data_IF_475147722810
#
_entry.id   IF_475147722810
#
_cell.length_a   1.000
_cell.length_b   1.000
_cell.length_c   1.000
_cell.angle_alpha   90.00
_cell.angle_beta   90.00
_cell.angle_gamma   90.00
#
_symmetry.space_group_name_H-M   'P 1'
#
loop_
_entity.id
_entity.type
_entity.pdbx_description
1 polymer ?
#
# COMPACT_ATOMS: atom_id res chain seq x y z
N UNK A 1 -4.61 20.03 12.35
CA UNK A 1 -3.37 18.71 12.09
C UNK A 1 -3.99 17.42 12.62
N UNK A 2 -4.08 16.40 11.48
CA UNK A 2 -4.51 15.25 11.55
C UNK A 2 -3.01 14.46 12.07
N UNK A 3 -3.15 14.29 13.39
CA UNK A 3 -2.27 13.21 13.88
C UNK A 3 -1.99 12.12 13.29
N UNK A 4 -0.63 11.93 12.62
CA UNK A 4 -0.31 10.57 12.15
C UNK A 4 0.15 9.66 13.23
N UNK A 5 -0.63 8.53 13.51
CA UNK A 5 -1.04 7.54 14.34
C UNK A 5 0.14 6.89 14.09
N UNK A 6 1.64 6.54 14.53
CA UNK A 6 2.36 5.43 14.05
C UNK A 6 1.80 4.23 14.87
N UNK A 7 1.23 3.07 14.17
CA UNK A 7 0.43 2.36 14.82
C UNK A 7 1.45 0.81 14.22
N UNK A 8 1.15 -0.29 14.91
CA UNK A 8 1.40 -1.39 14.46
C UNK A 8 0.16 -2.14 14.92
N UNK A 9 -0.61 -2.97 13.81
CA UNK A 9 -1.51 -3.95 13.52
C UNK A 9 -1.21 -5.45 12.82
N UNK A 10 -1.84 -6.06 13.59
CA UNK A 10 -2.33 -7.63 12.80
C UNK A 10 -3.27 -7.87 12.13
N UNK A 11 -3.09 -7.70 10.38
CA UNK A 11 -4.47 -7.47 9.30
C UNK A 11 -3.82 -9.22 8.57
N UNK A 12 -4.59 -9.81 8.38
CA UNK A 12 -4.71 -10.73 7.38
C UNK A 12 -3.58 -11.76 7.34
N UNK A 13 -3.12 -12.09 8.51
CA UNK A 13 -1.82 -12.94 8.76
C UNK A 13 -1.15 -11.79 8.05
N UNK A 14 -0.63 -10.52 8.65
CA UNK A 14 0.55 -9.59 8.12
C UNK A 14 0.76 -8.85 9.49
N UNK A 15 1.73 -8.02 9.24
CA UNK A 15 2.16 -7.42 10.35
C UNK A 15 2.03 -5.97 9.70
N UNK A 16 1.71 -4.81 9.93
CA UNK A 16 0.99 -3.53 9.25
C UNK A 16 1.73 -2.30 10.20
N UNK A 17 2.72 -1.71 9.61
CA UNK A 17 2.99 -0.72 10.03
C UNK A 17 3.11 0.78 9.62
N UNK A 18 1.74 1.17 10.37
CA UNK A 18 1.56 2.39 9.70
C UNK A 18 2.15 3.79 9.72
N UNK A 19 2.16 4.83 8.86
CA UNK A 19 3.20 5.70 8.82
C UNK A 19 4.73 6.15 9.31
N UNK A 20 5.25 4.79 9.18
CA UNK A 20 6.54 4.92 9.56
C UNK A 20 7.50 5.94 9.06
N UNK A 21 8.35 6.44 9.72
CA UNK A 21 9.38 7.82 9.27
C UNK A 21 9.98 7.55 8.60
N UNK A 22 10.58 7.49 7.57
CA UNK A 22 11.80 7.45 6.89
C UNK A 22 12.22 9.25 6.30
N UNK A 23 13.39 9.15 7.39
CA UNK A 23 14.44 10.52 6.92
C UNK A 23 15.02 10.41 6.01
N UNK A 24 14.82 11.20 4.91
CA UNK A 24 15.87 11.97 3.78
C UNK A 24 17.13 12.76 4.47
N UNK A 25 17.99 13.06 3.27
CA UNK A 25 19.37 13.27 3.56
C UNK A 25 19.07 14.78 4.12
N UNK A 26 17.83 15.59 3.11
CA UNK A 26 17.92 16.97 3.27
C UNK A 26 17.10 17.04 4.84
N UNK A 27 16.92 16.19 5.63
CA UNK A 27 16.01 16.25 6.96
C UNK A 27 14.61 16.09 6.69
N UNK A 28 14.12 16.16 5.23
CA UNK A 28 12.38 16.19 5.34
C UNK A 28 12.13 14.25 5.94
N UNK A 29 11.18 14.17 6.65
CA UNK A 29 10.43 13.30 6.94
C UNK A 29 9.31 12.40 6.01
N UNK A 30 9.61 11.46 5.21
CA UNK A 30 8.44 10.63 4.49
C UNK A 30 7.76 10.15 5.26
N UNK A 31 6.55 9.59 5.09
CA UNK A 31 5.41 8.54 5.55
C UNK A 31 5.05 6.83 5.06
N UNK A 32 6.01 6.06 5.43
CA UNK A 32 5.20 4.89 4.49
C UNK A 32 4.54 3.91 5.54
N UNK A 33 3.76 3.02 4.60
CA UNK A 33 3.24 1.82 5.23
C UNK A 33 4.01 0.79 4.90
N UNK A 34 4.39 -0.05 5.72
CA UNK A 34 4.88 -1.64 6.13
C UNK A 34 4.46 -2.84 5.84
N UNK A 35 3.84 -3.70 4.62
CA UNK A 35 3.12 -4.73 4.85
C UNK A 35 4.23 -5.59 5.23
N UNK A 36 4.31 -6.83 6.41
CA UNK A 36 5.38 -7.21 6.22
C UNK A 36 4.84 -9.02 7.10
N UNK A 37 5.67 -9.92 6.37
CA UNK A 37 5.19 -11.07 7.05
C UNK A 37 5.40 -11.42 8.70
N UNK A 38 4.56 -12.62 9.61
CA UNK A 38 4.50 -11.97 10.80
C UNK A 38 5.60 -12.20 11.45
N UNK A 39 6.76 -13.39 10.85
CA UNK A 39 7.82 -13.88 11.13
C UNK A 39 8.84 -13.04 10.48
N UNK A 40 10.06 -12.71 11.70
CA UNK A 40 11.36 -11.86 11.66
C UNK A 40 12.17 -12.80 10.08
N UNK A 41 12.24 -11.97 9.54
CA UNK A 41 13.66 -12.54 8.14
C UNK A 41 14.03 -11.03 7.66
N UNK A 42 14.59 -12.12 6.23
CA UNK A 42 15.17 -11.33 5.51
C UNK A 42 14.28 -11.18 3.81
N UNK A 43 13.27 -10.94 3.79
CA UNK A 43 12.39 -10.73 2.08
C UNK A 43 12.86 -10.00 1.42
N UNK A 44 12.69 -10.35 0.21
CA UNK A 44 12.72 -8.66 -0.97
C UNK A 44 11.45 -7.91 -0.63
N UNK A 45 11.77 -7.01 -0.81
CA UNK A 45 11.07 -5.85 -0.91
C UNK A 45 10.27 -5.88 -1.84
N UNK A 46 9.29 -4.90 -2.37
CA UNK A 46 8.47 -4.78 -3.11
C UNK A 46 8.08 -2.95 -2.65
N UNK A 47 7.88 -1.47 -3.60
CA UNK A 47 8.24 -0.08 -3.32
C UNK A 47 7.18 0.05 -3.91
N UNK A 48 6.22 0.96 -3.50
CA UNK A 48 5.42 1.87 -4.28
C UNK A 48 5.61 3.33 -3.49
N UNK A 49 6.11 4.62 -4.21
CA UNK A 49 5.30 5.67 -3.81
C UNK A 49 5.06 6.61 -4.71
N UNK A 50 4.72 7.99 -4.57
CA UNK A 50 4.11 8.59 -5.00
C UNK A 50 3.16 9.63 -4.79
N UNK A 51 2.93 10.50 -4.84
CA UNK A 51 2.55 12.00 -4.35
C UNK A 51 0.90 11.29 -4.10
N UNK A 52 0.64 10.47 -4.91
CA UNK A 52 -1.08 10.25 -4.90
C UNK A 52 -1.39 9.11 -3.55
N UNK A 53 -1.84 9.65 -2.65
CA UNK A 53 -2.37 9.18 -1.28
C UNK A 53 -1.93 7.74 -1.24
N UNK A 54 -1.23 7.14 -0.66
CA UNK A 54 -0.49 5.68 -0.06
C UNK A 54 -1.46 4.99 0.90
N UNK A 55 -2.64 5.75 1.26
CA UNK A 55 -4.18 5.02 1.49
C UNK A 55 -4.80 5.03 0.97
N UNK A 56 -4.83 5.22 -0.22
CA UNK A 56 -6.01 4.83 -1.12
C UNK A 56 -6.54 3.77 -2.07
N UNK A 57 -7.40 2.95 -1.70
CA UNK A 57 -7.03 2.04 -2.59
C UNK A 57 -8.08 2.03 -4.26
N UNK A 58 -7.51 1.68 -4.91
CA UNK A 58 -7.84 2.32 -6.39
C UNK A 58 -9.39 2.11 -6.33
N UNK A 59 -10.07 0.96 -6.09
CA UNK A 59 -11.76 0.43 -6.09
C UNK A 59 -12.17 2.03 -5.68
N UNK A 60 -11.47 2.94 -4.44
CA UNK A 60 -12.53 3.72 -3.88
C UNK A 60 -12.31 5.24 -4.54
N UNK A 61 -10.94 5.22 -5.12
CA UNK A 61 -11.15 6.89 -6.06
C UNK A 61 -11.11 6.58 -7.54
N UNK A 62 -11.06 5.88 -7.88
CA UNK A 62 -11.12 5.22 -9.78
C UNK A 62 -11.94 3.87 -10.33
N UNK A 63 -13.24 4.17 -9.68
CA UNK A 63 -14.00 3.05 -9.66
C UNK A 63 -14.36 2.97 -11.23
N UNK A 64 -14.69 3.37 -11.91
CA UNK A 64 -14.82 3.40 -13.28
C UNK A 64 -14.16 2.86 -14.10
N UNK A 65 -12.42 3.21 -13.66
CA UNK A 65 -11.19 3.14 -13.98
C UNK A 65 -11.25 1.10 -13.86
N UNK A 66 -11.00 0.91 -12.83
CA UNK A 66 -11.53 -0.57 -11.75
C UNK A 66 -12.28 -1.35 -12.84
N UNK A 67 -13.36 -1.10 -12.66
CA UNK A 67 -14.95 -1.71 -13.39
C UNK A 67 -14.41 -1.71 -15.00
N UNK A 68 -14.19 -1.01 -15.75
CA UNK A 68 -13.52 -0.83 -17.00
C UNK A 68 -11.95 -2.21 -16.94
N UNK A 69 -11.02 -1.95 -16.30
CA UNK A 69 -10.24 -3.18 -15.83
C UNK A 69 -10.60 -4.24 -15.84
N UNK A 70 -11.40 -4.42 -15.29
CA UNK A 70 -11.76 -5.75 -14.43
C UNK A 70 -13.08 -6.88 -15.25
N UNK A 71 -13.45 -5.60 -16.25
CA UNK A 71 -14.14 -6.29 -17.92
C UNK A 71 -13.57 -6.69 -18.43
N UNK A 72 -12.46 -6.04 -19.04
CA UNK A 72 -11.80 -6.23 -20.08
C UNK A 72 -10.32 -7.32 -19.88
N UNK A 73 -9.99 -6.84 -18.33
CA UNK A 73 -8.76 -8.26 -17.77
C UNK A 73 -9.40 -9.17 -16.62
N UNK A 74 -10.12 -10.53 -16.37
CA UNK A 74 -11.05 -10.85 -16.01
C UNK A 74 -9.87 -11.49 -14.60
N UNK A 75 -8.95 -11.25 -15.56
CA UNK A 75 -7.71 -12.20 -14.47
C UNK A 75 -7.18 -10.92 -13.27
N UNK A 76 -7.42 -10.43 -13.09
CA UNK A 76 -6.67 -9.03 -12.53
C UNK A 76 -7.37 -9.22 -10.58
N UNK A 77 -8.79 -9.84 -10.75
CA UNK A 77 -9.76 -9.72 -9.83
C UNK A 77 -9.29 -11.28 -9.04
N UNK A 78 -9.39 -12.01 -9.56
CA UNK A 78 -9.15 -13.54 -9.53
C UNK A 78 -8.51 -14.05 -8.18
N UNK A 79 -7.35 -13.80 -8.57
CA UNK A 79 -6.68 -14.37 -8.00
C UNK A 79 -5.69 -14.08 -6.55
N UNK A 80 -6.38 -12.68 -6.24
CA UNK A 80 -6.06 -12.08 -5.06
C UNK A 80 -7.24 -11.66 -4.91
N UNK A 81 -6.87 -11.33 -3.25
CA UNK A 81 -8.09 -10.58 -2.60
C UNK A 81 -7.95 -9.04 -2.95
N UNK A 82 -7.14 -8.36 -3.51
CA UNK A 82 -7.34 -6.91 -4.03
C UNK A 82 -7.33 -5.77 -2.69
N UNK A 83 -7.32 -5.93 -1.39
CA UNK A 83 -7.62 -4.97 -0.95
C UNK A 83 -6.43 -4.16 -0.41
N UNK A 84 -5.40 -4.41 -1.42
CA UNK A 84 -4.43 -3.67 -1.14
C UNK A 84 -3.58 -2.96 -2.57
N UNK A 85 -4.65 -3.10 -3.33
CA UNK A 85 -4.47 -2.65 -5.04
C UNK A 85 -4.52 -1.06 -4.95
N UNK A 86 -3.09 -0.71 -5.29
CA UNK A 86 -2.77 0.36 -6.06
C UNK A 86 -2.81 0.77 -7.19
N UNK A 87 -3.46 2.12 -7.83
CA UNK A 87 -3.54 2.72 -9.32
C UNK A 87 -2.23 2.38 -9.89
N UNK A 88 -1.53 3.16 -8.68
CA UNK A 88 0.24 3.16 -9.29
C UNK A 88 0.82 2.33 -9.53
N UNK A 89 2.14 2.50 -10.35
CA UNK A 89 3.21 1.20 -10.42
C UNK A 89 4.01 0.70 -9.52
N UNK A 90 4.48 -0.63 -9.30
CA UNK A 90 5.92 -0.79 -8.80
C UNK A 90 6.99 0.04 -9.51
N UNK A 91 7.58 0.90 -8.85
CA UNK A 91 9.41 1.01 -9.64
C UNK A 91 10.31 -0.34 -9.18
#
# INVERSE_FOLDING_TARGET
>A
MAAYLEKTETRNNMRIDWDVPIRMDDGLVLRGNVYRPMTDGKYPVILSYGPYGKDLAFQDLYSTCWEIMVKDHPDVDRNSSNIHQSWEVVD
#
